data_IF_125807665962
#
_entry.id   IF_125807665962
#
_cell.length_a   1.000
_cell.length_b   1.000
_cell.length_c   1.000
_cell.angle_alpha   90.00
_cell.angle_beta   90.00
_cell.angle_gamma   90.00
#
_symmetry.space_group_name_H-M   'P 1'
#
loop_
_entity.id
_entity.type
_entity.pdbx_description
1 polymer ?
#
# COMPACT_ATOMS: atom_id res chain seq x y z
N UNK A 1 10.07 13.28 7.93
CA UNK A 1 9.24 12.27 6.22
C UNK A 1 7.37 12.59 6.42
N UNK A 2 7.31 12.19 5.24
CA UNK A 2 6.22 11.95 4.56
C UNK A 2 6.15 10.20 4.57
N UNK A 3 5.68 9.62 4.67
CA UNK A 3 5.31 8.09 4.34
C UNK A 3 3.82 8.12 3.69
N UNK A 4 3.64 7.77 2.47
CA UNK A 4 2.16 7.64 1.59
C UNK A 4 1.89 6.18 1.46
N UNK A 5 1.09 6.01 2.96
CA UNK A 5 0.72 4.46 2.92
C UNK A 5 -0.44 3.94 1.78
N UNK A 6 0.52 3.25 0.59
CA UNK A 6 -0.60 2.82 0.04
C UNK A 6 -1.15 0.91 0.33
N UNK A 7 -2.46 0.82 0.40
CA UNK A 7 -2.42 -0.52 0.63
C UNK A 7 -2.17 -1.53 -0.06
N UNK A 8 -1.75 -2.39 0.94
CA UNK A 8 -1.72 -4.00 0.85
C UNK A 8 -0.24 -3.33 0.67
N UNK A 9 0.66 -2.98 0.32
CA UNK A 9 2.22 -2.60 0.63
C UNK A 9 3.26 -3.04 1.61
N UNK A 10 2.60 -3.58 2.69
CA UNK A 10 3.28 -3.85 3.92
C UNK A 10 3.46 -2.36 4.94
N UNK A 11 2.45 -1.18 4.43
CA UNK A 11 2.85 -0.21 5.44
C UNK A 11 2.24 -0.39 6.79
N UNK A 12 1.34 -1.12 7.28
CA UNK A 12 1.31 -1.44 8.50
C UNK A 12 2.71 -2.23 9.63
N UNK A 13 3.81 -2.50 8.77
CA UNK A 13 5.18 -2.55 9.53
C UNK A 13 5.85 -1.65 9.73
N UNK A 14 5.63 -0.90 8.54
CA UNK A 14 6.35 0.43 8.45
C UNK A 14 5.68 1.36 9.80
N UNK A 15 4.38 1.66 9.72
CA UNK A 15 3.59 2.33 10.94
C UNK A 15 4.09 2.13 12.27
N UNK A 16 4.29 0.34 12.37
CA UNK A 16 4.57 -0.52 13.77
C UNK A 16 5.94 0.37 13.88
N UNK A 17 7.07 0.17 12.99
CA UNK A 17 7.86 0.35 13.10
C UNK A 17 8.46 1.89 13.91
N UNK A 18 7.96 2.94 13.15
CA UNK A 18 7.90 4.41 13.48
C UNK A 18 6.86 4.53 14.95
N UNK A 19 5.99 3.48 15.42
CA UNK A 19 5.38 3.77 16.43
C UNK A 19 3.83 4.59 16.04
N UNK A 20 4.00 4.69 14.71
CA UNK A 20 2.63 5.13 13.96
C UNK A 20 1.23 4.58 13.78
N UNK A 21 0.17 4.34 14.49
CA UNK A 21 -0.96 3.50 14.40
C UNK A 21 -2.11 4.33 14.17
N UNK A 22 -3.16 3.67 12.68
CA UNK A 22 -3.86 4.42 12.37
C UNK A 22 -5.40 4.41 13.81
N UNK A 23 -6.13 3.66 13.58
CA UNK A 23 -7.42 3.91 14.57
C UNK A 23 -7.14 2.20 15.21
N UNK A 24 -7.23 2.57 16.81
CA UNK A 24 -6.84 1.09 17.53
C UNK A 24 -8.86 0.49 17.57
N UNK A 25 -8.60 -0.37 18.16
CA UNK A 25 -10.00 -1.39 17.83
C UNK A 25 -11.26 -0.78 18.54
N UNK A 26 -11.31 0.41 19.14
CA UNK A 26 -12.33 1.05 19.91
C UNK A 26 -12.46 2.17 18.76
N UNK A 27 -11.85 2.79 17.92
CA UNK A 27 -12.14 3.65 16.86
C UNK A 27 -11.33 5.05 17.17
N UNK A 28 -10.45 4.96 17.78
CA UNK A 28 -9.80 5.89 18.49
C UNK A 28 -8.39 6.29 17.61
N UNK A 29 -7.95 7.36 17.26
CA UNK A 29 -6.69 7.88 16.28
C UNK A 29 -6.02 7.30 17.45
N UNK A 30 -4.89 6.75 17.18
CA UNK A 30 -3.85 6.22 17.95
C UNK A 30 -2.80 7.62 17.71
N UNK A 31 -2.69 8.32 18.08
CA UNK A 31 -1.86 9.74 17.86
C UNK A 31 -0.60 9.27 18.15
N UNK A 32 0.37 8.93 17.39
CA UNK A 32 2.07 9.37 17.89
C UNK A 32 2.96 10.32 17.33
N UNK A 33 3.29 11.09 18.10
CA UNK A 33 4.05 11.97 17.76
C UNK A 33 4.90 12.20 16.21
N UNK A 34 3.56 12.75 15.13
CA UNK A 34 3.98 13.11 14.24
C UNK A 34 3.79 14.20 13.92
N UNK A 35 4.18 14.98 13.92
CA UNK A 35 3.70 16.49 13.44
C UNK A 35 2.26 16.84 12.05
N UNK A 36 1.93 15.65 11.78
CA UNK A 36 1.49 15.09 10.57
C UNK A 36 0.36 13.77 10.55
N UNK A 37 -0.66 14.00 11.18
CA UNK A 37 -1.90 13.46 11.69
C UNK A 37 -3.16 13.54 11.24
N UNK A 38 -3.38 13.12 10.18
CA UNK A 38 -5.12 13.31 9.89
C UNK A 38 -5.88 12.07 10.32
N UNK A 39 -7.02 12.88 10.69
CA UNK A 39 -8.29 12.57 11.37
C UNK A 39 -8.62 10.76 10.69
N UNK A 40 -9.37 10.58 10.87
CA UNK A 40 -10.05 8.73 10.90
C UNK A 40 -10.46 8.84 9.18
N UNK A 41 -9.62 7.67 8.62
CA UNK A 41 -9.03 7.72 7.17
C UNK A 41 -8.52 8.12 6.17
N UNK A 42 -8.03 9.04 6.93
CA UNK A 42 -6.23 9.39 6.29
C UNK A 42 -5.46 8.47 6.17
N UNK A 43 -5.28 7.39 6.66
CA UNK A 43 -3.98 6.45 6.58
C UNK A 43 -4.08 6.59 5.01
N UNK A 44 -4.56 6.27 4.12
CA UNK A 44 -4.60 5.78 2.64
C UNK A 44 -4.56 7.09 1.78
N UNK A 45 -4.10 7.96 2.49
CA UNK A 45 -4.02 9.43 1.35
C UNK A 45 -3.02 9.50 0.26
N UNK A 46 -3.21 10.09 -0.77
CA UNK A 46 -2.49 10.08 -1.79
C UNK A 46 -1.68 11.42 -1.36
N UNK A 47 -0.65 11.35 -1.91
CA UNK A 47 0.54 12.36 -1.41
C UNK A 47 0.60 14.18 -1.92
N UNK A 48 -1.01 14.23 -2.97
CA UNK A 48 -1.38 15.25 -3.14
C UNK A 48 -2.33 15.51 -1.78
N UNK A 49 -3.07 14.34 -1.74
CA UNK A 49 -4.21 14.98 -0.62
C UNK A 49 -3.48 14.91 0.93
N UNK A 50 -2.55 14.56 1.26
CA UNK A 50 -1.56 14.51 2.41
C UNK A 50 -1.25 16.51 2.23
N UNK A 51 -0.44 17.15 1.11
CA UNK A 51 -0.13 18.31 0.62
C UNK A 51 -1.58 19.22 0.92
N UNK A 52 -2.43 18.45 0.33
CA UNK A 52 -3.57 19.83 0.57
C UNK A 52 -3.85 19.37 2.00
N UNK A 53 -3.85 19.05 2.88
CA UNK A 53 -4.54 18.71 4.13
C UNK A 53 -3.34 19.00 5.51
N UNK A 54 -2.10 19.08 4.99
CA UNK A 54 -1.27 19.74 5.93
C UNK A 54 -1.18 21.40 6.10
N UNK A 55 -1.11 21.76 7.32
CA UNK A 55 -0.66 22.95 7.55
C UNK A 55 1.08 23.28 7.48
N UNK A 56 1.84 22.48 7.16
CA UNK A 56 3.07 22.27 7.29
C UNK A 56 3.43 22.96 5.76
N UNK A 57 4.66 23.58 5.22
CA UNK A 57 5.30 22.96 4.10
C UNK A 57 6.03 22.01 4.08
N UNK A 58 5.36 20.99 3.61
CA UNK A 58 6.35 19.57 3.35
C UNK A 58 7.27 19.36 2.07
N UNK A 59 7.70 20.30 1.88
CA UNK A 59 9.02 20.78 0.26
C UNK A 59 10.11 20.37 1.30
N UNK A 60 10.30 20.22 2.37
CA UNK A 60 11.63 19.93 3.11
C UNK A 60 11.54 18.61 3.54
N UNK A 61 10.56 17.99 4.09
CA UNK A 61 10.58 16.73 4.23
C UNK A 61 10.74 15.72 3.29
N UNK A 62 11.67 14.29 3.72
CA UNK A 62 11.91 13.39 2.53
C UNK A 62 10.71 12.34 2.69
N UNK A 63 9.89 11.88 1.65
CA UNK A 63 9.02 11.93 1.46
C UNK A 63 9.08 10.16 0.69
N UNK A 64 8.22 9.03 1.02
CA UNK A 64 8.38 7.45 0.61
C UNK A 64 7.38 7.58 0.65
N UNK A 65 7.20 5.86 -0.40
CA UNK A 65 5.92 5.04 -0.41
C UNK A 65 6.80 3.73 -0.46
N UNK A 66 5.89 2.72 -0.90
CA UNK A 66 5.79 1.45 -0.67
C UNK A 66 4.95 0.87 -2.16
N UNK A 67 5.39 0.43 -2.96
CA UNK A 67 4.24 -0.68 -4.02
C UNK A 67 4.61 -1.90 -4.01
N UNK A 68 3.27 -2.72 -4.47
CA UNK A 68 3.98 -4.01 -4.44
C UNK A 68 3.43 -4.55 -5.90
N UNK A 69 3.57 -6.05 -6.37
CA UNK A 69 3.25 -6.13 -7.36
C UNK A 69 1.70 -6.51 -7.59
N UNK A 70 0.84 -5.98 -8.51
CA UNK A 70 -0.70 -5.52 -8.78
C UNK A 70 -1.33 -7.13 -8.42
N UNK A 71 -1.44 -7.93 -8.80
CA UNK A 71 -1.31 -9.60 -8.67
C UNK A 71 -1.47 -9.80 -7.21
N UNK A 72 0.09 -10.18 -6.75
CA UNK A 72 0.15 -9.90 -5.42
C UNK A 72 -0.14 -9.41 -4.25
N UNK A 73 -1.01 -7.92 -4.64
CA UNK A 73 -1.78 -6.61 -4.21
C UNK A 73 -3.07 -7.29 -4.16
N UNK A 74 -3.72 -7.90 -4.96
CA UNK A 74 -5.02 -8.05 -4.91
C UNK A 74 -5.30 -9.62 -4.17
N UNK A 75 -4.39 -10.50 -4.37
CA UNK A 75 -4.61 -12.07 -3.76
C UNK A 75 -4.40 -11.22 -2.26
N UNK A 76 -3.58 -10.50 -1.52
CA UNK A 76 -3.48 -10.21 -0.55
C UNK A 76 -4.75 -9.30 0.28
N UNK A 77 -5.26 -8.58 -0.45
CA UNK A 77 -6.14 -7.95 -0.73
C UNK A 77 -7.73 -8.63 0.00
N UNK A 78 -7.85 -9.80 -1.33
CA UNK A 78 -9.02 -10.65 -1.09
C UNK A 78 -8.65 -11.72 0.38
N UNK A 79 -8.00 -11.99 0.49
CA UNK A 79 -8.01 -12.72 2.12
C UNK A 79 -7.64 -12.12 3.22
N UNK A 80 -7.35 -10.54 3.05
CA UNK A 80 -7.59 -9.84 4.21
C UNK A 80 -9.02 -9.46 4.35
N UNK A 81 -10.21 -8.72 3.35
CA UNK A 81 -11.19 -8.68 3.28
C UNK A 81 -11.91 -9.69 3.75
N UNK A 82 -11.78 -10.95 3.11
CA UNK A 82 -12.11 -12.13 3.39
C UNK A 82 -12.24 -13.05 4.97
N UNK A 83 -11.08 -12.13 5.81
CA UNK A 83 -11.11 -12.31 7.45
C UNK A 83 -12.50 -11.53 8.12
N UNK A 84 -13.12 -10.76 7.63
CA UNK A 84 -14.05 -9.96 8.01
C UNK A 84 -15.26 -9.26 7.26
N UNK A 85 -15.22 -8.98 6.03
CA UNK A 85 -16.21 -9.26 5.23
C UNK A 85 -17.47 -10.45 4.94
N UNK A 86 -18.39 -10.11 5.19
CA UNK A 86 -19.31 -11.47 5.49
C UNK A 86 -19.97 -11.51 3.69
N UNK A 87 -20.03 -10.36 2.85
CA UNK A 87 -20.20 -10.15 1.75
C UNK A 87 -19.14 -11.86 1.08
N UNK A 88 -17.55 -11.25 1.28
CA UNK A 88 -17.25 -12.29 0.51
C UNK A 88 -16.91 -13.93 1.37
N UNK A 89 -17.97 -14.41 2.15
CA UNK A 89 -17.48 -15.69 3.07
C UNK A 89 -17.59 -16.73 2.13
N UNK A 90 -18.52 -16.70 0.44
CA UNK A 90 -18.59 -17.46 -0.17
C UNK A 90 -17.99 -17.34 -1.58
N UNK A 91 -17.29 -16.48 -1.98
CA UNK A 91 -16.57 -15.96 -3.02
C UNK A 91 -15.42 -17.14 -3.07
N UNK A 92 -15.07 -17.38 -4.31
CA UNK A 92 -13.67 -17.49 -4.76
C UNK A 92 -12.81 -16.32 -5.08
N UNK A 93 -11.59 -16.11 -5.44
CA UNK A 93 -11.12 -15.20 -5.76
C UNK A 93 -11.49 -14.91 -7.03
N UNK A 94 -11.88 -15.35 -7.99
CA UNK A 94 -12.09 -15.67 -9.57
C UNK A 94 -13.66 -14.77 -9.44
N UNK A 95 -14.31 -15.00 -7.93
CA UNK A 95 -15.59 -14.06 -8.33
C UNK A 95 -15.35 -13.05 -7.44
N UNK A 96 -14.02 -12.69 -6.24
CA UNK A 96 -13.85 -11.39 -6.08
C UNK A 96 -13.03 -10.15 -7.48
N UNK A 97 -12.49 -10.84 -8.53
CA UNK A 97 -12.04 -10.20 -9.11
C UNK A 97 -12.97 -9.67 -10.33
N UNK A 98 -14.28 -10.51 -10.73
CA UNK A 98 -15.53 -10.26 -11.41
C UNK A 98 -16.16 -9.56 -10.72
N UNK A 99 -16.17 -9.47 -9.46
CA UNK A 99 -17.92 -8.43 -9.46
C UNK A 99 -16.97 -7.60 -8.11
N UNK A 100 -16.50 -7.78 -7.31
CA UNK A 100 -16.06 -7.52 -5.83
C UNK A 100 -14.75 -5.71 -5.75
N UNK A 101 -13.79 -6.49 -6.89
CA UNK A 101 -12.73 -5.73 -6.91
C UNK A 101 -12.17 -3.79 -6.66
N UNK A 102 -13.45 -4.00 -7.64
CA UNK A 102 -13.39 -2.61 -8.08
C UNK A 102 -14.63 -1.76 -6.93
N UNK A 103 -15.21 -2.36 -6.15
CA UNK A 103 -16.06 -1.57 -5.28
C UNK A 103 -15.38 -0.87 -4.21
N UNK A 104 -13.83 -0.92 -4.07
CA UNK A 104 -13.45 -0.54 -2.69
C UNK A 104 -12.11 0.44 -2.79
N UNK A 105 -11.95 1.59 -1.92
CA UNK A 105 -10.52 2.51 -2.53
C UNK A 105 -9.32 1.77 -2.39
N UNK A 106 -9.46 0.29 -1.63
CA UNK A 106 -7.98 0.04 -1.89
C UNK A 106 -7.84 -0.79 -2.72
N UNK A 107 -8.99 -0.90 -4.00
CA UNK A 107 -8.34 -1.48 -5.19
C UNK A 107 -7.95 0.18 -6.25
N UNK A 108 -7.47 1.11 -5.98
CA UNK A 108 -7.12 2.51 -6.91
C UNK A 108 -5.73 1.86 -6.99
N UNK A 109 -5.48 2.35 -8.28
CA UNK A 109 -3.95 2.22 -8.77
C UNK A 109 -3.09 2.52 -8.22
N UNK A 110 -1.82 2.29 -7.55
CA UNK A 110 -0.88 2.60 -6.81
C UNK A 110 0.03 4.13 -7.32
N UNK A 111 0.06 4.01 -8.49
CA UNK A 111 0.38 5.07 -9.47
C UNK A 111 0.06 6.53 -8.94
N UNK A 112 -1.21 6.33 -8.63
CA UNK A 112 -2.21 7.39 -8.30
C UNK A 112 -1.88 7.96 -7.45
N UNK A 113 -1.24 7.20 -6.21
CA UNK A 113 -0.99 7.53 -4.53
C UNK A 113 0.67 8.56 -4.56
N UNK A 114 1.43 8.05 -6.16
CA UNK A 114 3.10 9.01 -6.41
C UNK A 114 3.51 9.61 -7.58
N UNK A 115 2.35 9.70 -8.34
CA UNK A 115 2.64 10.25 -9.55
C UNK A 115 1.77 11.04 -9.48
N UNK A 116 1.82 12.26 -10.76
CA UNK A 116 0.90 13.69 -11.18
C UNK A 116 0.26 12.97 -11.98
N UNK A 117 -0.35 13.78 -13.01
CA UNK A 117 -1.31 13.48 -13.96
C UNK A 117 -0.69 12.95 -15.32
N UNK A 118 0.79 13.93 -15.29
CA UNK A 118 1.59 13.73 -16.24
C UNK A 118 2.65 12.53 -16.15
N UNK A 119 2.67 11.34 -14.87
CA UNK A 119 3.20 10.46 -14.93
C UNK A 119 4.83 10.74 -13.89
N UNK A 120 5.31 12.18 -13.60
CA UNK A 120 6.06 12.44 -13.02
C UNK A 120 5.89 11.66 -11.25
N UNK A 121 7.23 11.38 -10.65
CA UNK A 121 6.66 10.92 -9.55
C UNK A 121 6.79 12.13 -8.63
N UNK A 122 6.11 12.26 -7.70
CA UNK A 122 5.88 13.12 -6.27
C UNK A 122 6.39 12.66 -4.95
N UNK A 123 7.07 11.81 -5.40
CA UNK A 123 7.60 11.30 -3.17
C UNK A 123 9.19 10.94 -4.02
N UNK A 124 10.32 10.96 -3.17
CA UNK A 124 11.53 11.20 -2.94
C UNK A 124 11.99 9.99 -3.60
N UNK A 125 11.52 8.77 -2.35
CA UNK A 125 11.58 7.36 -2.98
C UNK A 125 10.50 6.72 -2.92
N UNK A 126 10.41 5.52 -4.01
CA UNK A 126 9.34 4.15 -3.91
C UNK A 126 10.50 3.41 -3.85
N UNK A 127 9.52 2.61 -2.79
CA UNK A 127 10.27 0.65 -2.62
C UNK A 127 9.53 -0.21 -3.18
N UNK A 128 10.10 -1.28 -3.16
CA UNK A 128 9.11 -2.29 -3.66
C UNK A 128 9.14 -3.49 -2.33
N UNK A 129 7.83 -4.19 -2.24
CA UNK A 129 7.09 -4.80 -1.33
C UNK A 129 8.05 -5.88 -1.26
N UNK A 130 8.39 -6.24 -2.65
CA UNK A 130 9.13 -7.43 -2.27
C UNK A 130 10.56 -7.24 -2.23
N UNK A 131 11.49 -6.08 -1.87
CA UNK A 131 12.39 -6.01 -1.15
C UNK A 131 12.18 -5.26 0.00
N UNK A 132 11.15 -5.37 0.84
CA UNK A 132 10.59 -4.45 1.93
C UNK A 132 11.44 -3.99 2.58
N UNK A 133 12.35 -4.59 3.13
CA UNK A 133 13.56 -4.60 4.07
C UNK A 133 14.16 -3.88 3.87
N UNK A 134 15.38 -4.38 3.00
CA UNK A 134 16.00 -3.70 2.44
C UNK A 134 15.60 -2.35 1.51
N UNK A 135 14.90 -2.20 0.86
CA UNK A 135 14.54 -0.90 0.66
C UNK A 135 14.18 0.11 1.81
N UNK A 136 13.84 -0.51 3.08
CA UNK A 136 13.51 0.17 4.30
C UNK A 136 14.57 1.08 4.86
N UNK A 137 15.89 -0.13 4.53
CA UNK A 137 16.78 0.45 5.23
C UNK A 137 17.50 1.64 4.69
N UNK A 138 17.16 2.00 3.15
CA UNK A 138 17.96 3.03 2.17
C UNK A 138 17.07 3.53 3.18
N UNK A 139 15.72 3.84 3.11
CA UNK A 139 14.97 4.93 4.15
C UNK A 139 15.40 5.61 5.10
N UNK A 140 16.18 4.13 6.41
CA UNK A 140 16.40 4.87 7.39
C UNK A 140 17.67 5.35 7.14
N UNK A 141 18.67 5.37 6.06
CA UNK A 141 19.88 6.19 5.58
C UNK A 141 19.75 7.29 5.39
N UNK A 142 18.50 7.71 4.56
CA UNK A 142 18.01 9.25 3.65
C UNK A 142 17.49 9.77 5.20
N UNK A 143 16.89 9.52 5.92
CA UNK A 143 16.33 10.15 7.41
C UNK A 143 17.30 9.80 8.29
N UNK A 144 18.56 9.44 8.01
CA UNK A 144 18.91 9.25 9.78
C UNK A 144 19.29 8.41 10.72
N UNK A 145 18.31 7.51 10.85
CA UNK A 145 18.27 6.69 11.56
C UNK A 145 18.88 5.40 11.82
N UNK A 146 19.06 4.25 13.21
CA UNK A 146 19.32 3.20 12.77
C UNK A 146 18.77 1.82 11.62
N UNK A 147 18.88 1.78 11.23
CA UNK A 147 18.49 0.34 10.25
C UNK A 147 18.25 -0.78 11.70
N UNK A 148 17.21 -1.28 11.47
CA UNK A 148 16.62 -2.39 12.73
C UNK A 148 15.55 -2.99 11.78
N UNK A 149 15.24 -4.42 11.66
CA UNK A 149 14.66 -5.58 11.02
C UNK A 149 12.90 -4.64 11.37
N UNK A 150 12.29 -4.58 10.14
CA UNK A 150 10.62 -4.24 10.36
C UNK A 150 10.10 -5.48 11.25
N UNK A 151 8.74 -5.17 12.16
CA UNK A 151 8.18 -6.05 12.92
C UNK A 151 7.14 -6.56 11.79
N UNK A 152 7.48 -7.62 11.48
CA UNK A 152 6.05 -8.78 11.14
C UNK A 152 5.21 -8.71 11.36
N UNK A 153 4.36 -7.55 10.65
CA UNK A 153 2.71 -7.63 10.45
C UNK A 153 1.96 -8.07 9.56
N UNK A 154 0.91 -8.84 9.83
CA UNK A 154 -0.56 -9.17 9.27
C UNK A 154 0.18 -10.37 7.44
N UNK A 155 0.89 -11.03 7.84
CA UNK A 155 1.31 -12.18 6.90
C UNK A 155 -0.17 -12.79 6.93
N UNK A 156 -0.75 -12.74 5.77
CA UNK A 156 -2.03 -13.35 5.32
C UNK A 156 -1.24 -15.54 5.07
N UNK A 157 -1.97 -15.85 5.49
CA UNK A 157 -1.90 -17.48 4.95
C UNK A 157 -2.30 -17.86 4.05
N UNK A 158 -1.69 -17.61 2.97
CA UNK A 158 -1.74 -17.98 1.59
C UNK A 158 -1.03 -18.53 0.80
N UNK A 159 -1.12 -19.68 -0.54
CA UNK A 159 -0.49 -19.41 -1.66
C UNK A 159 0.70 -18.56 -2.37
N UNK A 160 1.57 -19.27 -2.94
CA UNK A 160 1.87 -18.25 -4.07
C UNK A 160 1.01 -17.26 -4.60
N UNK A 161 0.83 -16.30 -4.95
CA UNK A 161 -0.15 -15.28 -5.55
C UNK A 161 -0.61 -16.02 -7.53
N UNK A 162 0.39 -16.77 -7.59
CA UNK A 162 0.08 -17.27 -9.39
C UNK A 162 -0.95 -18.00 -9.17
N UNK A 163 -0.98 -18.78 -7.99
CA UNK A 163 -1.69 -20.19 -8.12
C UNK A 163 -3.67 -20.08 -7.88
N UNK A 164 -3.97 -18.62 -7.98
CA UNK A 164 -5.20 -18.21 -7.33
C UNK A 164 -6.01 -17.33 -8.68
N UNK A 165 -5.01 -17.40 -10.28
CA UNK A 165 -5.35 -16.93 -11.49
C UNK A 165 -5.50 -17.74 -12.04
N UNK A 166 -6.38 -17.33 -13.35
CA UNK A 166 -6.52 -18.25 -14.92
C UNK A 166 -6.59 -16.99 -15.30
N UNK A 167 -6.07 -17.21 -16.72
CA UNK A 167 -5.60 -16.09 -17.57
C UNK A 167 -6.54 -14.99 -18.16
N UNK A 168 -7.61 -15.02 -17.62
CA UNK A 168 -9.28 -14.25 -17.11
C UNK A 168 -8.59 -12.99 -16.45
N UNK A 169 -8.64 -13.64 -15.13
CA UNK A 169 -8.69 -12.96 -14.16
C UNK A 169 -6.92 -12.48 -14.54
N UNK A 170 -6.35 -12.90 -14.86
CA UNK A 170 -4.83 -12.22 -14.90
C UNK A 170 -4.84 -10.97 -16.20
N UNK A 171 -5.53 -11.30 -16.69
CA UNK A 171 -5.70 -10.27 -17.91
C UNK A 171 -6.37 -8.69 -17.05
N UNK A 172 -7.41 -8.98 -16.31
CA UNK A 172 -8.01 -8.24 -15.49
C UNK A 172 -7.60 -7.13 -14.93
N UNK A 173 -6.60 -7.87 -14.02
CA UNK A 173 -5.93 -7.17 -13.11
C UNK A 173 -4.67 -6.84 -14.00
N UNK A 174 -4.46 -7.27 -14.99
CA UNK A 174 -3.16 -6.58 -15.97
C UNK A 174 -3.38 -5.04 -16.43
N UNK A 175 -5.25 -4.99 -16.87
CA UNK A 175 -5.91 -4.30 -17.45
C UNK A 175 -5.91 -3.03 -16.81
N UNK A 176 -6.83 -3.44 -15.66
CA UNK A 176 -6.59 -2.46 -14.26
C UNK A 176 -5.80 -1.68 -14.02
N UNK A 177 -4.32 -2.03 -13.95
CA UNK A 177 -3.33 -1.74 -13.29
C UNK A 177 -2.01 -1.61 -14.50
N UNK A 178 -2.76 -1.43 -15.61
CA UNK A 178 -1.74 -1.16 -16.67
C UNK A 178 -0.80 -0.10 -16.32
N UNK A 179 -1.07 0.82 -15.83
CA UNK A 179 0.07 2.18 -15.61
C UNK A 179 0.96 1.50 -13.85
N UNK A 180 0.78 1.19 -13.42
CA UNK A 180 1.10 0.39 -12.26
C UNK A 180 2.55 -0.75 -12.57
N UNK A 181 2.30 -1.54 -13.57
CA UNK A 181 2.64 -2.49 -14.03
C UNK A 181 3.89 -1.71 -15.16
N UNK A 182 3.57 -1.09 -16.04
CA UNK A 182 4.23 -0.51 -17.03
C UNK A 182 5.31 0.68 -16.26
N UNK A 183 5.02 1.17 -14.75
CA UNK A 183 5.83 2.40 -14.78
C UNK A 183 6.72 1.55 -13.25
N UNK A 184 6.65 0.74 -12.82
CA UNK A 184 6.97 0.11 -11.90
C UNK A 184 7.58 -1.54 -11.77
N UNK A 185 7.40 -1.66 -13.43
CA UNK A 185 8.85 -2.75 -14.14
C UNK A 185 7.74 -4.05 -13.68
N UNK A 186 6.90 -4.33 -13.41
CA UNK A 186 6.27 -5.62 -12.71
C UNK A 186 6.24 -6.21 -13.68
N UNK A 187 6.20 -7.82 -13.51
CA UNK A 187 5.64 -9.24 -14.17
C UNK A 187 4.98 -10.29 -13.19
N UNK A 188 4.35 -11.14 -13.82
CA UNK A 188 3.15 -11.88 -13.45
C UNK A 188 3.94 -12.97 -13.34
N UNK A 189 4.37 -13.67 -11.97
CA UNK A 189 5.15 -14.77 -11.66
C UNK A 189 6.72 -14.16 -11.12
N UNK A 190 7.05 -12.76 -11.12
CA UNK A 190 8.20 -12.44 -9.96
C UNK A 190 7.77 -12.22 -8.37
#
# INVERSE_FOLDING_TARGET
FVFVHIPKTGGSSIEKFFNIHGVDNKGNNTVFNSDIMFGNGSQHFTYKKILEKSNKNLSTYFSFSFVRNPWSREVSEFFWRKSWDTELTNYTFKDYILFYNNKTSHGLPQNTFVLDKDGKQLVDFIGKFENLQEDFDIICEKIGIPKKKLPYSNKSKHKHYTEYYDEKTKQIVAEKYAKDIEYFGYKFGE
#
